data_IF_238546510216
#
_entry.id   IF_238546510216
#
_cell.length_a   1.000
_cell.length_b   1.000
_cell.length_c   1.000
_cell.angle_alpha   90.00
_cell.angle_beta   90.00
_cell.angle_gamma   90.00
#
_symmetry.space_group_name_H-M   'P 1'
#
loop_
_entity.id
_entity.type
_entity.pdbx_description
1 polymer ?
#
# COMPACT_ATOMS: atom_id res chain seq x y z
N UNK A 1 -36.08 18.87 -61.24
CA UNK A 1 -36.42 19.45 -60.82
C UNK A 1 -36.59 18.28 -59.13
N UNK A 2 -37.31 17.24 -59.43
CA UNK A 2 -37.42 16.24 -58.27
C UNK A 2 -35.82 15.58 -57.81
N UNK A 3 -35.41 15.96 -58.95
CA UNK A 3 -33.64 15.27 -58.37
C UNK A 3 -32.85 16.25 -57.81
N UNK A 4 -33.07 17.60 -57.64
CA UNK A 4 -32.57 18.89 -56.78
C UNK A 4 -33.04 18.36 -55.78
N UNK A 5 -34.37 18.33 -55.45
CA UNK A 5 -35.12 18.33 -54.08
C UNK A 5 -34.96 16.88 -53.43
N UNK A 6 -34.67 15.67 -54.24
CA UNK A 6 -33.56 14.44 -53.55
C UNK A 6 -32.43 14.97 -52.98
N UNK A 7 -31.30 15.46 -53.47
CA UNK A 7 -30.20 15.64 -52.92
C UNK A 7 -30.25 16.64 -51.77
N UNK A 8 -31.17 17.78 -51.82
CA UNK A 8 -31.15 18.05 -50.48
C UNK A 8 -32.07 17.45 -49.32
N UNK A 9 -32.57 16.75 -49.80
CA UNK A 9 -33.04 15.47 -48.42
C UNK A 9 -31.86 14.49 -48.12
N UNK A 10 -31.53 14.25 -49.03
CA UNK A 10 -30.12 13.51 -48.46
C UNK A 10 -29.23 14.39 -47.86
N UNK A 11 -28.83 15.44 -48.02
CA UNK A 11 -27.86 16.60 -47.24
C UNK A 11 -29.05 16.47 -46.15
N UNK A 12 -29.44 16.99 -46.19
CA UNK A 12 -30.64 17.05 -44.75
C UNK A 12 -30.09 16.07 -43.65
N UNK A 13 -30.71 14.80 -44.65
CA UNK A 13 -30.28 13.12 -43.47
C UNK A 13 -29.50 12.71 -42.68
N UNK A 14 -28.42 13.55 -43.43
CA UNK A 14 -26.85 13.27 -43.08
C UNK A 14 -26.43 14.10 -42.21
N UNK A 15 -27.03 15.73 -41.87
CA UNK A 15 -26.47 16.65 -41.45
C UNK A 15 -27.25 15.98 -40.19
N UNK A 16 -28.52 16.06 -40.10
CA UNK A 16 -29.27 15.03 -38.76
C UNK A 16 -28.20 13.82 -38.24
N UNK A 17 -27.94 13.14 -39.06
CA UNK A 17 -27.24 11.80 -38.49
C UNK A 17 -25.67 12.30 -37.54
N UNK A 18 -25.22 13.34 -38.59
CA UNK A 18 -23.98 14.08 -37.52
C UNK A 18 -24.29 14.34 -36.33
N UNK A 19 -25.35 15.32 -36.56
CA UNK A 19 -25.35 15.86 -35.31
C UNK A 19 -26.04 15.14 -34.44
N UNK A 20 -26.95 14.22 -34.96
CA UNK A 20 -27.46 12.67 -33.52
C UNK A 20 -26.20 12.00 -32.99
N UNK A 21 -25.15 12.06 -33.96
CA UNK A 21 -24.30 11.61 -33.33
C UNK A 21 -22.94 12.29 -32.69
N UNK A 22 -22.90 13.58 -32.91
CA UNK A 22 -22.27 14.67 -32.08
C UNK A 22 -22.89 14.93 -30.87
N UNK A 23 -24.41 14.42 -30.58
CA UNK A 23 -25.81 15.03 -29.52
C UNK A 23 -25.23 13.16 -28.53
N UNK A 24 -25.10 12.50 -29.09
CA UNK A 24 -25.07 11.41 -28.68
C UNK A 24 -23.27 11.04 -28.09
N UNK A 25 -22.13 12.13 -28.69
CA UNK A 25 -21.09 11.59 -28.09
C UNK A 25 -20.84 12.85 -26.85
N UNK A 26 -22.00 13.70 -26.85
CA UNK A 26 -22.04 15.24 -26.14
C UNK A 26 -22.80 14.43 -24.73
N UNK A 27 -22.92 13.81 -25.06
CA UNK A 27 -24.12 13.16 -23.95
C UNK A 27 -23.33 11.73 -23.24
N UNK A 28 -22.35 11.01 -23.96
CA UNK A 28 -21.67 10.10 -23.48
C UNK A 28 -20.70 10.61 -22.38
N UNK A 29 -19.94 11.77 -23.05
CA UNK A 29 -19.38 12.34 -21.93
C UNK A 29 -20.41 13.11 -20.62
N UNK A 30 -21.44 13.59 -20.94
CA UNK A 30 -21.94 14.22 -19.40
C UNK A 30 -22.61 13.39 -18.66
N UNK A 31 -22.16 11.90 -18.73
CA UNK A 31 -22.08 10.73 -17.59
C UNK A 31 -20.73 10.53 -17.10
N UNK A 32 -19.45 11.35 -17.30
CA UNK A 32 -18.47 11.18 -16.41
C UNK A 32 -19.38 11.09 -14.74
N UNK A 33 -19.60 10.50 -14.37
CA UNK A 33 -20.13 10.53 -12.85
C UNK A 33 -19.16 11.82 -12.04
N UNK A 34 -19.47 12.99 -11.57
CA UNK A 34 -18.40 13.75 -11.22
C UNK A 34 -17.91 13.40 -10.24
N UNK A 35 -16.60 13.20 -9.99
CA UNK A 35 -15.66 12.84 -8.69
C UNK A 35 -16.32 13.84 -7.49
N UNK A 36 -17.23 12.58 -6.93
CA UNK A 36 -17.40 13.30 -5.37
C UNK A 36 -16.12 13.17 -4.02
N UNK A 37 -15.22 14.41 -4.82
CA UNK A 37 -14.29 14.93 -4.10
C UNK A 37 -14.41 15.04 -2.84
N UNK A 38 -14.01 14.28 -1.76
CA UNK A 38 -14.14 14.71 -0.24
C UNK A 38 -13.07 15.83 -0.03
N UNK A 39 -13.99 17.02 0.72
CA UNK A 39 -13.90 18.13 0.33
C UNK A 39 -12.55 18.38 1.96
N UNK A 40 -11.41 19.35 1.68
CA UNK A 40 -10.42 19.48 2.77
C UNK A 40 -11.08 20.26 4.20
N UNK A 41 -12.23 21.04 4.14
CA UNK A 41 -12.66 21.91 4.64
C UNK A 41 -13.62 20.63 5.47
N UNK A 42 -13.95 19.40 5.13
CA UNK A 42 -14.28 18.59 6.11
C UNK A 42 -13.66 18.06 7.12
N UNK A 43 -12.76 18.32 7.17
CA UNK A 43 -11.13 17.13 8.33
C UNK A 43 -11.05 18.51 9.05
N UNK A 44 -10.45 17.85 9.88
CA UNK A 44 -10.03 19.15 11.04
C UNK A 44 -8.69 18.57 11.59
N UNK A 45 -8.27 17.57 10.87
CA UNK A 45 -6.77 17.35 10.94
C UNK A 45 -6.08 18.30 9.99
N UNK A 46 -5.21 18.88 10.57
CA UNK A 46 -4.27 19.68 9.64
C UNK A 46 -3.37 19.07 8.23
N UNK A 47 -3.01 17.53 8.35
CA UNK A 47 -2.73 16.35 7.35
C UNK A 47 -3.66 15.23 7.42
N UNK A 48 -3.61 14.59 6.99
CA UNK A 48 -4.06 13.63 6.84
C UNK A 48 -3.84 12.57 5.39
N UNK A 49 -4.18 10.83 5.24
CA UNK A 49 -4.20 10.11 4.17
C UNK A 49 -4.98 9.12 4.78
N UNK A 50 -5.81 8.95 3.54
CA UNK A 50 -6.68 6.93 3.28
C UNK A 50 -5.50 6.83 2.24
N UNK A 51 -5.08 5.42 2.43
CA UNK A 51 -4.46 4.31 1.19
C UNK A 51 -5.26 3.43 1.49
N UNK A 52 -4.77 2.69 0.77
CA UNK A 52 -5.15 0.91 0.02
C UNK A 52 -4.12 0.00 0.93
N UNK A 53 -4.28 0.07 1.61
CA UNK A 53 -3.65 -1.13 2.16
C UNK A 53 -3.01 -2.23 2.10
N UNK A 54 -2.98 -2.76 0.77
CA UNK A 54 -2.37 -3.54 0.02
C UNK A 54 -1.29 -2.55 -1.14
N UNK A 55 -1.58 -1.92 -1.55
CA UNK A 55 -0.91 -1.07 -2.39
C UNK A 55 0.20 -0.05 -2.13
N UNK A 56 -0.35 0.33 -0.83
CA UNK A 56 0.04 1.93 -0.13
C UNK A 56 -0.36 2.97 -1.04
N UNK A 57 -1.61 2.52 -2.29
CA UNK A 57 -1.88 4.59 -2.47
C UNK A 57 -2.92 5.03 -2.15
N UNK A 58 -2.59 6.19 -2.06
CA UNK A 58 -2.60 6.96 -1.68
C UNK A 58 -4.29 7.55 -2.55
N UNK A 59 -5.39 7.14 -1.94
CA UNK A 59 -6.80 6.95 -2.03
C UNK A 59 -7.62 8.64 -2.08
N UNK A 60 -7.00 9.40 -1.06
CA UNK A 60 -7.39 10.58 -0.57
C UNK A 60 -6.26 11.02 0.39
N UNK A 61 -5.76 12.19 0.26
CA UNK A 61 -4.10 12.87 1.23
C UNK A 61 -4.96 14.81 1.24
N UNK A 62 -4.71 15.02 2.42
CA UNK A 62 -4.40 16.93 2.51
C UNK A 62 -3.13 16.79 3.38
N UNK A 63 -2.24 17.78 2.68
CA UNK A 63 -1.17 17.94 2.96
C UNK A 63 -0.52 16.80 3.58
N UNK A 64 -0.28 15.74 2.79
CA UNK A 64 -0.31 14.13 3.23
C UNK A 64 1.15 13.83 3.29
N UNK A 65 1.92 14.76 2.56
CA UNK A 65 3.74 14.78 2.99
C UNK A 65 3.25 15.64 3.56
N UNK A 66 3.34 16.26 4.35
CA UNK A 66 3.83 17.05 5.31
C UNK A 66 4.04 16.78 6.54
N UNK A 67 5.39 16.91 6.69
CA UNK A 67 6.13 16.29 8.17
C UNK A 67 5.68 16.97 9.53
N UNK A 68 4.92 16.76 10.27
CA UNK A 68 4.93 17.03 11.47
C UNK A 68 4.94 16.22 12.86
N UNK A 69 5.41 16.76 13.98
CA UNK A 69 5.22 15.51 14.93
C UNK A 69 3.83 14.76 14.95
N UNK A 70 3.89 13.52 15.68
CA UNK A 70 3.48 12.55 15.24
C UNK A 70 2.94 11.65 16.57
N UNK A 71 3.89 12.24 17.79
CA UNK A 71 3.56 11.94 19.35
C UNK A 71 3.46 9.95 19.14
N UNK A 72 2.31 9.62 20.50
CA UNK A 72 2.81 7.85 20.46
C UNK A 72 2.21 7.35 19.38
N UNK A 73 1.89 7.85 18.07
CA UNK A 73 1.53 7.42 17.07
C UNK A 73 3.12 6.40 16.56
N UNK A 74 3.91 6.51 16.92
CA UNK A 74 5.58 6.13 16.90
C UNK A 74 5.54 4.91 17.44
N UNK A 75 4.87 4.59 18.53
CA UNK A 75 5.17 3.15 19.25
C UNK A 75 4.23 2.14 18.68
N UNK A 76 3.93 2.13 17.10
CA UNK A 76 3.09 1.65 16.18
C UNK A 76 4.90 0.52 15.80
N UNK A 77 5.82 1.22 15.73
CA UNK A 77 7.31 0.92 14.66
C UNK A 77 8.08 0.48 16.19
N UNK A 78 8.24 0.92 17.17
CA UNK A 78 9.08 0.48 18.45
C UNK A 78 7.91 -0.74 18.78
N UNK A 79 6.57 -1.49 18.31
CA UNK A 79 5.70 -2.54 18.62
C UNK A 79 6.63 -3.41 17.57
N UNK A 80 6.33 -3.27 16.71
CA UNK A 80 6.52 -4.32 15.36
C UNK A 80 8.01 -4.44 15.41
N UNK A 81 9.03 -3.59 15.64
CA UNK A 81 10.04 -4.02 16.17
C UNK A 81 10.50 -4.80 16.95
N UNK A 82 10.33 -4.70 18.21
CA UNK A 82 10.25 -5.47 19.35
C UNK A 82 9.51 -7.49 18.76
N UNK A 83 8.50 -7.15 18.08
CA UNK A 83 7.80 -8.50 17.80
C UNK A 83 8.73 -9.28 16.39
N UNK A 84 9.64 -8.31 15.84
CA UNK A 84 10.33 -8.47 14.97
C UNK A 84 11.89 -9.23 15.49
N UNK A 85 12.12 -8.76 16.52
CA UNK A 85 13.89 -9.13 16.58
C UNK A 85 13.74 -9.27 17.93
N UNK A 86 12.68 -9.64 19.05
CA UNK A 86 12.99 -10.10 20.10
C UNK A 86 11.73 -11.22 20.72
N UNK A 87 12.45 -12.05 21.83
CA UNK A 87 11.47 -13.06 22.44
C UNK A 87 9.98 -12.45 22.74
N UNK A 88 8.77 -12.55 23.02
CA UNK A 88 8.25 -12.02 23.57
C UNK A 88 8.11 -12.73 25.15
N UNK A 89 8.85 -13.80 25.26
CA UNK A 89 9.20 -13.97 26.82
C UNK A 89 10.09 -13.62 27.72
N UNK A 90 10.99 -12.92 26.50
CA UNK A 90 12.26 -12.33 26.71
C UNK A 90 12.07 -11.49 28.58
N UNK A 91 12.94 -11.47 29.25
CA UNK A 91 12.88 -10.37 30.62
C UNK A 91 13.67 -9.78 30.72
N UNK A 92 13.33 -7.78 30.63
CA UNK A 92 13.38 -6.98 29.98
C UNK A 92 13.60 -6.53 31.79
N UNK A 93 14.88 -5.41 32.12
CA UNK A 93 15.23 -5.08 33.37
C UNK A 93 14.98 -3.53 33.26
N UNK A 94 14.19 -2.74 34.14
CA UNK A 94 13.68 -1.45 33.98
C UNK A 94 15.34 -0.64 34.42
N UNK A 95 15.49 0.47 33.35
CA UNK A 95 17.20 0.98 33.66
C UNK A 95 16.11 2.60 34.39
N UNK A 96 17.07 3.37 35.20
CA UNK A 96 16.93 4.55 36.24
C UNK A 96 16.32 5.32 35.17
N UNK A 97 17.12 5.37 33.70
CA UNK A 97 16.33 6.40 32.37
C UNK A 97 14.82 5.79 31.82
N UNK A 98 14.34 4.82 32.02
CA UNK A 98 13.07 4.48 31.81
C UNK A 98 12.10 4.85 32.77
N UNK A 99 12.83 4.15 34.17
CA UNK A 99 11.64 4.59 35.65
C UNK A 99 11.29 5.70 35.49
N UNK A 100 12.43 7.07 34.76
CA UNK A 100 12.41 8.34 34.93
C UNK A 100 11.40 9.02 33.57
N UNK A 101 10.90 8.12 32.88
CA UNK A 101 10.35 8.49 32.05
C UNK A 101 8.88 9.21 32.28
N UNK A 102 8.58 10.49 31.69
CA UNK A 102 7.25 11.24 32.06
C UNK A 102 6.15 10.61 31.79
N UNK A 103 5.40 11.15 32.40
CA UNK A 103 3.56 11.03 31.99
C UNK A 103 3.43 10.91 30.48
N UNK A 104 2.60 10.13 30.05
CA UNK A 104 1.58 8.60 30.39
C UNK A 104 3.09 7.03 30.59
N UNK A 105 2.43 7.13 31.50
CA UNK A 105 3.77 5.74 32.08
C UNK A 105 3.16 4.71 33.05
N UNK A 106 3.56 3.56 32.84
CA UNK A 106 3.20 2.29 34.00
C UNK A 106 3.43 2.86 35.03
N UNK A 107 4.65 3.48 35.72
CA UNK A 107 5.09 3.99 36.62
C UNK A 107 6.59 2.82 37.21
N UNK A 108 7.03 2.09 36.70
CA UNK A 108 7.98 1.45 36.84
C UNK A 108 8.97 1.71 37.51
N UNK A 109 9.66 1.27 38.02
CA UNK A 109 10.82 1.44 39.08
C UNK A 109 12.52 0.53 38.63
N UNK A 110 13.02 1.63 38.95
CA UNK A 110 14.45 0.91 38.45
C UNK A 110 15.22 -0.29 39.04
N UNK A 111 15.25 -1.62 38.07
CA UNK A 111 15.53 -2.95 38.62
C UNK A 111 14.50 -3.70 38.95
N UNK A 112 13.10 -3.09 38.45
CA UNK A 112 12.21 -4.05 38.29
C UNK A 112 12.17 -4.81 37.05
N UNK A 113 11.60 -6.20 36.94
CA UNK A 113 11.78 -6.78 35.91
C UNK A 113 10.45 -7.45 35.20
N UNK A 114 9.75 -7.67 33.72
CA UNK A 114 8.83 -7.95 33.28
C UNK A 114 9.62 -8.70 31.88
N UNK A 115 8.47 -9.25 31.64
CA UNK A 115 8.41 -10.33 30.52
C UNK A 115 8.24 -8.85 29.37
N UNK A 116 8.09 -9.20 28.09
CA UNK A 116 8.40 -8.18 26.96
C UNK A 116 6.93 -8.21 26.35
N UNK A 117 5.96 -9.20 26.56
CA UNK A 117 5.04 -9.13 26.00
C UNK A 117 4.07 -7.96 26.75
N UNK A 118 4.10 -8.41 27.83
CA UNK A 118 3.18 -7.45 29.20
C UNK A 118 3.66 -5.46 29.03
N UNK A 119 4.93 -5.66 28.65
CA UNK A 119 5.45 -4.24 28.30
C UNK A 119 4.40 -3.65 26.94
N UNK A 120 5.09 -5.12 25.45
CA UNK A 120 4.24 -4.57 24.84
C UNK A 120 2.52 -3.85 25.14
N UNK A 121 2.19 -4.52 25.75
CA UNK A 121 0.26 -4.62 26.23
C UNK A 121 0.20 -2.89 26.74
N UNK A 122 1.44 -2.55 27.71
CA UNK A 122 1.48 -1.40 28.09
C UNK A 122 1.47 -0.06 27.16
N UNK A 123 2.25 -0.86 26.28
CA UNK A 123 2.83 0.68 25.18
C UNK A 123 1.50 0.63 24.22
N UNK A 124 1.46 -0.37 23.68
CA UNK A 124 0.51 -0.15 22.24
C UNK A 124 -1.09 0.14 23.39
N UNK A 125 -1.71 -0.12 24.68
CA UNK A 125 -3.24 0.01 24.77
C UNK A 125 -3.16 0.84 25.76
N UNK A 126 -1.96 1.68 26.54
CA UNK A 126 -2.13 2.93 27.27
C UNK A 126 -1.17 3.51 27.19
N UNK A 127 -0.53 3.06 26.22
CA UNK A 127 0.88 4.15 25.57
C UNK A 127 1.74 4.50 26.68
N UNK A 128 2.11 3.81 27.50
CA UNK A 128 3.44 4.42 28.43
C UNK A 128 4.37 4.74 27.88
N UNK A 129 5.08 5.40 28.10
CA UNK A 129 6.53 5.82 27.97
C UNK A 129 7.53 5.00 28.41
N UNK A 130 7.30 4.51 29.17
CA UNK A 130 8.78 4.26 30.28
C UNK A 130 8.79 2.97 29.74
N UNK A 131 7.81 2.06 29.21
CA UNK A 131 7.81 0.57 28.87
C UNK A 131 8.01 0.76 27.38
N UNK A 132 7.77 1.91 26.49
CA UNK A 132 8.69 2.17 25.01
C UNK A 132 10.59 2.19 25.06
N UNK A 133 10.24 2.61 26.44
CA UNK A 133 12.35 3.30 26.66
C UNK A 133 13.01 1.68 26.75
N UNK A 134 12.07 1.42 27.97
CA UNK A 134 12.48 -0.01 28.25
C UNK A 134 12.76 -1.26 27.48
N UNK A 135 11.81 -1.00 26.28
CA UNK A 135 12.06 -2.18 25.12
C UNK A 135 13.01 -1.32 24.30
N UNK A 136 13.19 0.01 23.88
CA UNK A 136 14.01 0.06 22.97
C UNK A 136 15.64 -0.28 23.72
N UNK A 137 16.17 -0.06 25.02
CA UNK A 137 17.07 -0.50 25.48
C UNK A 137 17.51 -1.60 25.50
N UNK A 138 16.23 -2.44 25.76
CA UNK A 138 16.58 -4.23 25.96
C UNK A 138 17.01 -5.02 24.43
N UNK A 139 16.83 -4.11 23.19
CA UNK A 139 16.44 -4.50 21.96
C UNK A 139 17.79 -4.06 21.60
N UNK A 140 17.93 -2.88 22.22
CA UNK A 140 19.48 -1.99 21.02
C UNK A 140 20.50 -1.84 21.93
N UNK A 141 20.12 -1.99 22.93
CA UNK A 141 21.45 -1.48 24.25
C UNK A 141 21.16 0.58 24.60
N UNK A 142 20.63 1.06 23.88
CA UNK A 142 20.06 2.74 23.86
C UNK A 142 18.99 2.81 23.02
N UNK A 143 18.43 3.88 23.57
CA UNK A 143 17.43 4.58 22.23
C UNK A 143 17.97 5.36 21.25
N UNK A 144 19.49 5.47 21.48
CA UNK A 144 19.80 5.95 19.88
C UNK A 144 19.84 5.39 19.36
N UNK A 145 20.43 3.86 19.45
CA UNK A 145 20.61 2.90 18.78
C UNK A 145 19.11 2.42 18.28
N UNK A 146 18.36 2.16 18.96
CA UNK A 146 17.17 1.82 18.41
C UNK A 146 16.61 2.45 17.50
N UNK A 147 16.61 4.33 17.84
CA UNK A 147 15.94 5.00 16.89
C UNK A 147 16.65 4.80 15.33
N UNK A 148 17.98 4.28 15.63
CA UNK A 148 18.63 4.39 14.19
C UNK A 148 18.24 3.05 13.44
N UNK A 149 17.65 1.66 14.14
CA UNK A 149 16.57 0.85 13.70
C UNK A 149 15.89 1.08 13.18
N UNK A 150 14.72 1.84 14.05
CA UNK A 150 13.67 2.59 13.69
C UNK A 150 13.74 3.43 12.36
N UNK A 151 14.82 4.16 11.75
CA UNK A 151 14.98 4.92 10.89
C UNK A 151 15.33 4.18 9.54
N UNK A 152 16.20 2.88 9.92
CA UNK A 152 16.30 1.99 8.69
C UNK A 152 15.19 0.88 8.62
N UNK A 153 14.30 0.76 9.17
CA UNK A 153 12.95 0.40 9.08
C UNK A 153 11.78 1.05 8.50
N UNK A 154 12.03 2.53 8.66
CA UNK A 154 11.38 3.43 7.80
C UNK A 154 11.80 3.68 6.55
N UNK A 155 12.94 3.69 6.49
CA UNK A 155 13.62 3.70 5.21
C UNK A 155 13.43 2.54 3.97
N UNK A 156 13.53 1.23 4.59
CA UNK A 156 13.12 -0.17 4.23
C UNK A 156 11.56 -0.42 3.24
N UNK A 157 10.60 0.00 4.39
CA UNK A 157 9.43 0.38 4.33
C UNK A 157 9.00 1.46 3.18
N UNK A 158 9.75 2.35 2.49
CA UNK A 158 10.18 3.78 1.66
C UNK A 158 9.41 4.44 1.75
N UNK A 159 9.44 4.86 3.49
CA UNK A 159 8.82 6.17 3.92
C UNK A 159 10.06 7.23 3.62
N UNK A 160 9.78 8.90 3.16
CA UNK A 160 10.07 9.54 2.20
C UNK A 160 10.57 10.75 3.44
N UNK A 161 10.07 11.18 4.57
CA UNK A 161 9.95 12.21 4.89
C UNK A 161 9.48 11.65 6.76
N UNK A 162 10.02 10.63 7.42
CA UNK A 162 10.49 10.26 8.58
C UNK A 162 11.23 10.35 9.15
N UNK A 163 11.16 10.86 10.37
CA UNK A 163 12.71 10.65 11.36
C UNK A 163 12.33 10.52 12.26
N UNK A 164 12.50 9.02 13.21
CA UNK A 164 12.72 9.02 14.53
C UNK A 164 13.77 9.55 15.18
N UNK A 165 13.29 9.89 16.72
CA UNK A 165 14.98 10.51 17.74
C UNK A 165 13.96 9.88 19.11
N UNK A 166 12.92 9.08 18.92
CA UNK A 166 12.26 8.81 20.77
C UNK A 166 11.16 7.39 20.06
N UNK A 167 11.73 6.26 20.77
CA UNK A 167 10.74 5.13 20.66
C UNK A 167 9.40 5.02 20.99
N UNK A 168 9.20 6.47 22.00
CA UNK A 168 7.64 6.88 22.67
C UNK A 168 7.21 7.67 22.25
N UNK A 169 7.89 8.53 20.67
CA UNK A 169 7.25 9.59 20.49
C UNK A 169 6.81 11.16 20.77
N UNK A 170 7.71 11.62 22.22
CA UNK A 170 8.14 12.44 22.96
C UNK A 170 8.62 13.36 21.93
N UNK A 171 8.43 14.70 21.82
CA UNK A 171 9.40 15.49 21.32
C UNK A 171 10.58 15.72 21.63
N UNK A 172 11.37 15.32 20.74
CA UNK A 172 13.02 15.78 20.71
C UNK A 172 13.34 15.98 19.09
N UNK A 173 14.39 15.79 19.06
CA UNK A 173 15.52 16.52 17.56
C UNK A 173 16.89 16.06 18.57
N UNK A 174 18.01 15.72 17.01
CA UNK A 174 19.14 15.10 16.90
C UNK A 174 19.83 16.09 16.40
N UNK A 175 20.94 15.51 15.80
CA UNK A 175 22.11 16.38 14.67
C UNK A 175 21.09 16.30 13.56
N UNK A 176 20.38 15.55 13.42
CA UNK A 176 19.43 15.17 11.82
C UNK A 176 18.09 16.05 11.87
N UNK A 177 17.68 16.50 13.20
CA UNK A 177 16.49 16.91 12.61
C UNK A 177 15.35 16.64 13.80
N UNK A 178 13.83 17.22 13.94
CA UNK A 178 13.40 16.75 14.97
C UNK A 178 12.34 15.68 14.54
N UNK A 179 11.59 14.78 15.70
CA UNK A 179 11.35 14.07 15.30
C UNK A 179 9.93 14.19 14.77
N UNK A 180 10.02 13.44 13.96
CA UNK A 180 7.98 13.79 12.83
C UNK A 180 8.09 12.67 11.48
N UNK A 181 7.11 12.46 11.02
CA UNK A 181 6.47 11.68 10.37
C UNK A 181 5.70 12.26 9.11
N UNK A 182 5.33 11.71 7.84
CA UNK A 182 4.32 12.05 7.69
C UNK A 182 2.65 11.67 7.32
N UNK A 183 1.63 11.64 7.28
CA UNK A 183 0.33 11.05 7.03
C UNK A 183 0.50 9.87 6.16
N UNK A 184 0.82 10.26 5.00
CA UNK A 184 1.26 8.84 3.86
C UNK A 184 2.04 8.08 4.51
N UNK A 185 3.67 8.48 5.26
CA UNK A 185 4.20 7.30 5.72
C UNK A 185 3.79 6.52 6.78
N UNK A 186 3.16 7.20 7.48
CA UNK A 186 2.34 6.69 8.76
C UNK A 186 1.30 5.87 8.63
N UNK A 187 1.17 6.11 7.24
CA UNK A 187 0.20 4.95 6.55
C UNK A 187 0.62 3.66 6.48
N UNK A 188 1.68 4.14 5.91
CA UNK A 188 2.57 3.29 5.16
C UNK A 188 2.98 2.11 6.13
N UNK A 189 3.43 2.59 7.24
CA UNK A 189 4.20 1.98 9.05
C UNK A 189 2.71 1.17 9.08
N UNK A 190 1.94 1.19 9.45
CA UNK A 190 0.06 1.19 9.57
C UNK A 190 0.18 -0.04 8.91
N UNK A 191 -0.15 -0.28 7.69
CA UNK A 191 -0.48 -1.05 6.65
C UNK A 191 0.93 -2.33 6.77
N UNK A 192 1.93 -1.96 6.81
CA UNK A 192 3.08 -3.17 7.04
C UNK A 192 3.03 -3.49 8.45
N UNK A 193 2.52 -3.13 9.57
CA UNK A 193 2.31 -3.82 11.10
C UNK A 193 1.27 -4.91 10.87
N UNK A 194 -0.06 -3.95 9.97
CA UNK A 194 -1.40 -4.69 9.89
C UNK A 194 -1.07 -5.88 9.09
N UNK A 195 -0.86 -6.05 8.09
CA UNK A 195 -0.91 -7.35 7.38
C UNK A 195 0.34 -7.64 6.07
N UNK A 196 1.57 -7.37 6.66
CA UNK A 196 2.40 -7.22 5.46
C UNK A 196 3.66 -7.94 6.23
N UNK A 197 3.80 -7.52 7.60
CA UNK A 197 5.08 -7.86 8.82
C UNK A 197 4.98 -9.15 8.51
N UNK A 198 5.75 -10.21 9.43
CA UNK A 198 5.76 -11.34 9.44
C UNK A 198 4.96 -11.54 11.10
N UNK A 199 4.95 -10.73 11.66
CA UNK A 199 4.63 -10.63 12.65
C UNK A 199 2.70 -9.85 12.81
N UNK A 200 2.47 -9.94 11.68
CA UNK A 200 1.16 -9.00 11.56
C UNK A 200 0.13 -9.86 12.15
N UNK A 201 -0.09 -10.66 12.44
CA UNK A 201 -1.40 -11.26 13.75
C UNK A 201 -0.87 -11.32 14.88
N UNK A 202 0.70 -11.28 15.36
CA UNK A 202 0.82 -10.98 16.76
C UNK A 202 0.60 -9.38 17.07
N UNK A 203 0.84 -8.51 16.22
CA UNK A 203 0.55 -6.75 16.49
C UNK A 203 -0.91 -6.89 16.45
N UNK A 204 -1.79 -7.25 15.40
CA UNK A 204 -3.05 -7.59 15.28
C UNK A 204 -3.53 -7.81 16.60
N UNK A 205 -3.76 -9.17 17.04
CA UNK A 205 -3.82 -9.96 17.97
C UNK A 205 -3.90 -8.47 19.55
N UNK A 206 -2.39 -8.32 19.54
CA UNK A 206 -2.40 -7.50 21.32
C UNK A 206 -2.76 -6.19 21.06
N UNK A 207 -2.93 -5.44 19.57
CA UNK A 207 -3.82 -4.27 19.33
C UNK A 207 -5.25 -4.15 19.54
N UNK A 208 -5.92 -5.35 19.42
CA UNK A 208 -7.29 -5.46 19.33
C UNK A 208 -7.75 -5.81 20.99
N UNK A 209 -6.70 -6.15 21.88
CA UNK A 209 -7.22 -7.05 22.94
C UNK A 209 -7.66 -5.15 23.69
N UNK A 210 -8.37 -5.97 24.72
CA UNK A 210 -9.36 -4.82 25.54
C UNK A 210 -8.58 -4.37 26.70
N UNK A 211 -8.43 -5.61 27.70
CA UNK A 211 -8.18 -5.85 28.76
C UNK A 211 -6.84 -6.69 28.78
N UNK A 212 -5.70 -6.39 29.60
CA UNK A 212 -4.44 -7.06 30.07
C UNK A 212 -4.18 -6.99 31.37
N UNK A 213 -3.98 -8.04 32.03
CA UNK A 213 -3.73 -7.96 33.50
C UNK A 213 -2.36 -9.40 33.50
N UNK A 214 -1.04 -8.21 34.57
CA UNK A 214 0.13 -8.86 34.35
C UNK A 214 0.51 -8.50 35.90
N UNK A 215 2.09 -9.35 36.33
CA UNK A 215 2.56 -9.19 37.45
C UNK A 215 4.57 -8.81 36.56
N UNK A 216 4.50 -7.95 37.37
CA UNK A 216 6.53 -8.14 37.30
C UNK A 216 7.06 -9.55 38.12
N UNK A 217 7.97 -9.69 37.78
CA UNK A 217 8.34 -10.90 38.49
C UNK A 217 8.93 -10.88 39.53
N UNK A 218 8.62 -10.17 40.46
CA UNK A 218 8.01 -9.77 41.87
C UNK A 218 6.90 -10.09 42.42
N UNK A 219 5.57 -10.48 41.34
CA UNK A 219 4.57 -10.57 42.06
C UNK A 219 3.60 -9.28 42.25
N UNK A 220 3.89 -7.96 42.21
CA UNK A 220 3.44 -7.01 42.05
C UNK A 220 2.35 -6.60 40.37
N UNK A 221 0.84 -6.49 41.00
CA UNK A 221 -0.10 -6.47 39.97
C UNK A 221 -0.11 -5.13 39.04
N UNK A 222 0.02 -5.22 37.77
CA UNK A 222 -0.80 -4.49 36.91
C UNK A 222 -1.66 -4.76 35.92
N UNK A 223 -3.26 -3.54 35.39
CA UNK A 223 -3.42 -4.07 34.40
C UNK A 223 -3.85 -2.68 33.36
N UNK A 224 -4.02 -2.95 32.39
CA UNK A 224 -4.19 -2.10 31.32
C UNK A 224 -5.42 -2.05 30.37
N UNK A 225 -6.16 -1.41 29.83
CA UNK A 225 -6.59 -1.19 29.19
C UNK A 225 -6.89 -0.12 27.48
N UNK A 226 -7.51 -0.89 26.63
CA UNK A 226 -7.21 -0.07 25.56
C UNK A 226 -7.74 1.18 25.07
N UNK A 227 -7.13 2.41 24.71
CA UNK A 227 -7.64 3.33 24.70
C UNK A 227 -7.89 3.37 23.53
N UNK A 228 -7.55 2.86 22.50
CA UNK A 228 -8.32 2.95 21.30
C UNK A 228 -9.77 2.44 21.00
N UNK A 229 -10.36 3.85 21.40
CA UNK A 229 -11.96 3.75 21.16
C UNK A 229 -12.82 3.31 20.03
N UNK A 230 -11.92 3.45 19.09
CA UNK A 230 -12.75 3.44 17.82
C UNK A 230 -12.98 2.16 17.31
N UNK A 231 -12.32 1.21 17.51
CA UNK A 231 -12.65 -0.43 17.73
C UNK A 231 -13.81 -0.82 18.15
N UNK A 232 -14.75 0.36 18.74
CA UNK A 232 -15.92 -0.09 19.36
C UNK A 232 -16.86 1.03 18.19
N UNK A 233 -16.45 1.68 17.56
CA UNK A 233 -17.25 2.75 17.28
C UNK A 233 -17.30 2.47 15.33
N UNK A 234 -16.70 1.68 14.71
CA UNK A 234 -16.69 0.93 13.40
C UNK A 234 -15.98 -0.44 13.50
N UNK A 235 -17.46 -1.26 13.24
CA UNK A 235 -17.19 -2.52 12.69
C UNK A 235 -15.95 -3.37 12.19
N UNK A 236 -15.73 -2.68 10.84
CA UNK A 236 -14.36 -3.00 10.58
C UNK A 236 -12.91 -2.32 10.80
N UNK A 237 -12.75 -1.66 11.48
CA UNK A 237 -11.88 -1.60 12.69
C UNK A 237 -10.88 -2.71 12.61
N UNK A 238 -9.56 -2.98 12.31
CA UNK A 238 -8.68 -3.56 13.01
C UNK A 238 -7.92 -3.78 13.91
N UNK A 239 -7.06 -2.22 13.60
CA UNK A 239 -6.54 -1.81 14.98
C UNK A 239 -6.02 -0.18 14.87
N UNK A 240 -5.10 0.63 15.63
CA UNK A 240 -5.11 1.90 15.41
C UNK A 240 -4.38 2.58 16.55
N UNK A 241 -3.73 3.18 16.54
CA UNK A 241 -2.99 4.13 17.96
C UNK A 241 -3.36 5.12 17.82
N UNK A 242 -3.42 6.21 19.15
CA UNK A 242 -3.65 7.21 19.40
C UNK A 242 -2.21 7.95 19.90
N UNK A 243 -1.85 9.35 19.65
CA UNK A 243 -0.85 10.09 19.84
C UNK A 243 -1.70 11.30 20.97
N UNK A 244 -0.69 11.95 21.37
CA UNK A 244 -0.92 13.86 21.21
C UNK A 244 0.06 14.09 22.36
N UNK A 245 0.81 15.50 21.89
CA UNK A 245 1.89 16.24 22.37
C UNK A 245 1.00 17.88 22.43
N UNK A 246 1.90 18.56 23.32
CA UNK A 246 1.81 19.56 23.07
C UNK A 246 1.96 20.30 21.52
N UNK A 247 3.02 20.57 21.02
CA UNK A 247 3.50 20.09 19.91
C UNK A 247 2.75 19.65 18.92
N UNK A 248 2.78 18.52 18.89
CA UNK A 248 1.96 17.68 17.81
C UNK A 248 0.32 17.75 17.26
N UNK A 249 -0.51 18.42 18.77
CA UNK A 249 -2.01 17.72 18.97
C UNK A 249 -2.22 16.55 18.64
N UNK A 250 -4.22 16.24 18.62
CA UNK A 250 -4.06 15.12 18.58
C UNK A 250 -3.81 14.09 17.36
N UNK A 251 -3.32 13.09 17.66
CA UNK A 251 -2.82 12.12 16.27
C UNK A 251 -3.52 10.75 16.41
N UNK A 252 -3.82 10.26 15.76
CA UNK A 252 -4.37 8.78 14.78
C UNK A 252 -3.96 8.08 13.71
N UNK A 253 -3.56 7.08 13.75
CA UNK A 253 -3.44 6.07 12.77
C UNK A 253 -4.37 5.08 13.07
N UNK A 254 -4.66 4.53 12.08
CA UNK A 254 -5.69 3.34 11.76
C UNK A 254 -5.30 2.50 10.32
N UNK A 255 -5.83 1.37 11.04
CA UNK A 255 -6.75 0.40 9.80
C UNK A 255 -7.61 -0.39 9.64
N UNK A 256 -8.45 -0.16 8.74
CA UNK A 256 -9.65 -1.37 8.65
C UNK A 256 -9.82 -1.73 7.66
N UNK A 257 -10.52 -3.12 7.18
CA UNK A 257 -10.20 -4.22 6.43
C UNK A 257 -12.21 -4.67 6.32
N UNK A 258 -13.16 -4.19 5.29
CA UNK A 258 -14.41 -4.87 4.61
C UNK A 258 -14.74 -5.65 3.54
N UNK A 259 -14.72 -6.55 3.24
CA UNK A 259 -14.83 -7.48 2.23
C UNK A 259 -13.21 -7.39 1.52
N UNK A 260 -12.88 -8.05 1.88
CA UNK A 260 -11.08 -7.95 1.68
C UNK A 260 -10.39 -6.43 1.31
N UNK A 261 -11.36 -5.42 1.43
CA UNK A 261 -10.53 -4.39 0.82
C UNK A 261 -10.09 -3.60 2.12
N UNK A 262 -9.10 -3.46 1.91
CA UNK A 262 -7.46 -2.95 2.98
C UNK A 262 -7.49 -1.27 3.20
N UNK A 263 -7.82 -0.45 4.33
CA UNK A 263 -7.85 0.66 4.29
C UNK A 263 -7.03 1.22 5.44
N UNK A 264 -5.98 1.81 5.11
CA UNK A 264 -5.19 2.50 6.42
C UNK A 264 -5.23 4.12 6.34
N UNK A 265 -5.78 4.77 7.84
CA UNK A 265 -5.71 6.32 7.29
C UNK A 265 -4.63 7.02 8.38
N UNK A 266 -4.15 7.99 8.13
CA UNK A 266 -3.44 8.70 9.52
C UNK A 266 -3.99 10.04 9.52
N UNK A 267 -3.85 10.68 10.67
CA UNK A 267 -4.69 11.86 11.23
C UNK A 267 -3.31 12.39 12.08
N UNK A 268 -2.82 13.26 11.27
CA UNK A 268 -2.13 14.25 11.99
C UNK A 268 -2.01 15.97 12.54
N UNK A 269 -2.33 16.31 13.76
CA UNK A 269 -2.24 17.60 14.11
C UNK A 269 -4.01 18.28 13.67
N UNK A 270 -4.68 17.36 14.67
CA UNK A 270 -6.35 16.98 14.47
C UNK A 270 -6.94 17.57 15.66
N UNK A 271 -6.71 18.64 15.68
CA UNK A 271 -7.11 19.51 17.14
C UNK A 271 -5.93 19.48 18.34
N UNK A 272 -6.44 20.24 19.16
CA UNK A 272 -6.01 20.38 20.51
C UNK A 272 -6.90 20.21 21.83
N UNK A 273 -6.46 20.47 23.10
CA UNK A 273 -7.09 20.54 24.16
C UNK A 273 -8.62 20.87 23.93
N UNK A 274 -10.15 20.08 24.45
CA UNK A 274 -11.36 20.47 24.08
C UNK A 274 -11.73 20.18 22.77
N UNK A 275 -10.62 19.72 21.91
CA UNK A 275 -11.28 18.88 20.59
C UNK A 275 -10.70 17.40 20.51
N UNK A 276 -10.92 16.46 21.37
CA UNK A 276 -10.48 15.30 21.59
C UNK A 276 -10.90 14.74 20.25
N UNK A 277 -12.10 14.44 20.45
CA UNK A 277 -12.99 13.75 19.41
C UNK A 277 -13.06 14.18 17.75
N UNK A 278 -12.68 15.05 17.38
CA UNK A 278 -11.83 15.31 15.83
C UNK A 278 -11.03 14.07 15.35
N UNK A 279 -10.13 13.47 15.96
CA UNK A 279 -10.05 12.38 15.33
C UNK A 279 -10.91 11.45 15.15
N UNK A 280 -12.02 11.11 15.88
CA UNK A 280 -13.16 10.13 15.43
C UNK A 280 -13.79 10.50 14.70
N UNK A 281 -13.99 11.68 14.32
CA UNK A 281 -14.86 12.21 13.64
C UNK A 281 -14.34 11.89 12.19
N UNK A 282 -13.01 12.40 11.99
CA UNK A 282 -11.91 12.40 10.47
C UNK A 282 -11.52 10.99 10.28
N UNK A 283 -11.90 9.76 11.22
CA UNK A 283 -11.55 8.53 10.91
C UNK A 283 -12.73 8.23 10.89
N UNK A 284 -13.85 8.44 11.29
CA UNK A 284 -15.07 8.18 10.26
C UNK A 284 -15.83 8.69 8.84
N UNK A 285 -15.31 9.52 8.66
CA UNK A 285 -15.42 10.29 7.63
C UNK A 285 -14.13 9.90 6.04
N UNK A 286 -13.25 9.59 6.31
CA UNK A 286 -12.09 8.78 5.72
C UNK A 286 -12.41 7.41 5.21
N UNK A 287 -12.37 6.41 6.52
CA UNK A 287 -13.10 5.28 5.95
C UNK A 287 -14.12 5.12 4.86
N UNK A 288 -15.04 6.17 5.70
CA UNK A 288 -16.61 5.80 5.13
C UNK A 288 -16.11 6.42 3.60
N UNK A 289 -15.26 7.26 3.36
CA UNK A 289 -15.08 7.59 2.21
C UNK A 289 -14.41 6.48 1.45
N UNK A 290 -13.67 6.21 1.86
CA UNK A 290 -13.07 4.99 1.48
C UNK A 290 -14.02 3.53 1.18
N UNK A 291 -15.12 3.29 2.07
CA UNK A 291 -15.89 2.29 1.61
C UNK A 291 -16.80 2.42 0.81
N UNK A 292 -17.04 3.76 0.76
CA UNK A 292 -18.43 4.27 -0.18
C UNK A 292 -17.98 4.25 -1.35
N UNK A 293 -16.62 4.68 -2.02
CA UNK A 293 -16.19 4.76 -3.46
C UNK A 293 -15.53 3.77 -3.67
N UNK A 294 -14.36 2.93 -3.03
CA UNK A 294 -13.29 1.98 -3.43
C UNK A 294 -13.93 1.20 -3.43
N UNK A 295 -13.87 0.15 -4.50
CA UNK A 295 -14.01 -1.26 -5.19
C UNK A 295 -12.87 -2.08 -4.98
N UNK A 296 -13.19 -3.54 -4.63
CA UNK A 296 -11.77 -4.60 -4.98
C UNK A 296 -11.81 -4.97 -6.43
N UNK A 297 -11.24 -4.28 -6.82
CA UNK A 297 -10.64 -4.82 -8.61
C UNK A 297 -9.69 -5.93 -8.62
N UNK A 298 -9.85 -7.00 -9.66
CA UNK A 298 -9.32 -8.05 -10.04
C UNK A 298 -8.74 -7.85 -11.30
N UNK A 299 -7.37 -7.64 -11.52
CA UNK A 299 -7.08 -7.84 -12.77
C UNK A 299 -6.95 -9.13 -13.42
N UNK A 300 -7.36 -10.09 -13.42
CA UNK A 300 -7.54 -11.60 -13.77
C UNK A 300 -8.27 -12.10 -15.09
N UNK A 301 -9.13 -10.95 -15.38
CA UNK A 301 -10.08 -11.24 -16.43
C UNK A 301 -9.42 -11.35 -17.80
N UNK A 302 -8.39 -10.13 -18.31
CA UNK A 302 -8.35 -9.67 -19.17
C UNK A 302 -6.68 -10.66 -19.58
N UNK A 303 -6.08 -10.94 -18.97
CA UNK A 303 -4.92 -11.77 -19.11
C UNK A 303 -4.79 -12.89 -20.45
N UNK A 304 -6.04 -13.15 -20.90
CA UNK A 304 -6.07 -14.47 -21.56
C UNK A 304 -5.37 -14.44 -23.28
N UNK A 305 -5.47 -13.09 -23.68
CA UNK A 305 -5.22 -13.14 -25.28
C UNK A 305 -4.00 -12.04 -25.76
N UNK A 306 -3.06 -12.70 -25.42
CA UNK A 306 -1.59 -12.28 -25.58
C UNK A 306 -1.52 -12.17 -27.18
N UNK A 307 -1.66 -11.82 -28.19
CA UNK A 307 -1.88 -12.37 -29.48
C UNK A 307 0.01 -12.70 -30.15
N UNK A 308 0.39 -13.66 -31.13
CA UNK A 308 1.34 -14.26 -31.05
C UNK A 308 2.03 -12.99 -32.16
N UNK A 309 3.00 -13.09 -31.85
CA UNK A 309 4.37 -11.88 -32.67
C UNK A 309 5.21 -12.80 -33.85
N UNK A 310 5.35 -11.93 -34.21
CA UNK A 310 6.41 -12.22 -36.02
C UNK A 310 7.72 -12.55 -35.47
N UNK A 311 8.12 -13.02 -35.72
CA UNK A 311 9.94 -13.26 -34.99
C UNK A 311 10.33 -13.16 -36.05
N UNK A 312 11.29 -12.28 -36.67
CA UNK A 312 12.23 -11.90 -37.58
C UNK A 312 13.33 -12.78 -38.01
N UNK A 313 13.68 -13.54 -39.24
CA UNK A 313 14.63 -14.45 -39.03
C UNK A 313 14.95 -15.44 -38.64
N UNK A 314 13.46 -16.04 -38.25
CA UNK A 314 13.14 -17.44 -37.51
C UNK A 314 13.58 -18.25 -38.53
N UNK A 315 13.30 -19.80 -37.99
CA UNK A 315 13.21 -20.88 -38.49
C UNK A 315 12.30 -21.89 -37.51
N UNK A 316 11.66 -22.39 -38.97
CA UNK A 316 11.00 -23.99 -37.93
C UNK A 316 11.36 -24.85 -39.04
N UNK A 317 11.30 -25.91 -38.46
CA UNK A 317 11.92 -27.36 -39.19
C UNK A 317 10.61 -27.83 -39.71
N UNK A 318 10.80 -27.14 -41.53
CA UNK A 318 9.50 -27.24 -42.13
C UNK A 318 10.18 -27.59 -43.39
N UNK A 319 9.12 -27.52 -44.33
CA UNK A 319 8.99 -28.01 -45.84
C UNK A 319 9.71 -27.10 -46.68
N UNK A 320 10.71 -27.08 -47.73
CA UNK A 320 10.77 -25.79 -48.58
C UNK A 320 9.77 -25.11 -49.11
N UNK A 321 8.31 -25.67 -49.14
CA UNK A 321 7.60 -25.12 -49.85
C UNK A 321 6.74 -24.14 -48.57
N UNK A 322 7.13 -24.29 -47.32
CA UNK A 322 7.19 -23.29 -46.48
C UNK A 322 7.83 -21.99 -45.96
N UNK A 323 8.90 -22.22 -47.14
CA UNK A 323 10.28 -21.15 -46.80
C UNK A 323 9.78 -19.53 -46.76
N UNK A 324 10.07 -18.78 -45.82
CA UNK A 324 9.66 -17.49 -46.43
C UNK A 324 8.37 -17.22 -45.41
N UNK A 325 7.22 -17.79 -45.29
CA UNK A 325 6.52 -18.16 -44.06
C UNK A 325 7.11 -17.26 -43.13
N UNK A 326 6.49 -16.29 -42.60
CA UNK A 326 6.63 -15.03 -41.37
C UNK A 326 6.10 -16.25 -40.30
N UNK A 327 7.44 -16.49 -39.00
CA UNK A 327 7.01 -17.48 -37.92
C UNK A 327 6.72 -16.32 -36.65
N UNK A 328 5.37 -16.93 -36.25
CA UNK A 328 4.47 -16.58 -35.35
C UNK A 328 4.60 -17.39 -33.91
N UNK A 329 4.97 -16.43 -32.83
CA UNK A 329 5.11 -17.64 -31.59
C UNK A 329 4.49 -17.07 -30.78
N UNK A 330 3.69 -18.02 -30.06
CA UNK A 330 2.90 -17.22 -28.85
C UNK A 330 3.40 -16.99 -27.71
N UNK A 331 2.66 -15.77 -27.37
CA UNK A 331 3.44 -15.30 -25.56
C UNK A 331 2.37 -15.41 -24.72
N UNK A 332 2.82 -15.65 -23.71
CA UNK A 332 2.48 -15.26 -22.19
C UNK A 332 2.81 -14.66 -21.40
N UNK A 333 2.15 -14.06 -20.33
CA UNK A 333 1.95 -13.13 -19.39
C UNK A 333 3.52 -14.10 -18.39
N UNK A 334 4.24 -13.93 -17.83
CA UNK A 334 4.93 -14.15 -16.80
C UNK A 334 4.26 -14.00 -15.23
N UNK A 335 3.71 -14.94 -15.03
CA UNK A 335 3.62 -14.78 -13.38
C UNK A 335 4.21 -14.97 -12.43
N UNK A 336 3.71 -13.21 -11.37
CA UNK A 336 4.31 -13.94 -10.49
C UNK A 336 3.14 -14.33 -9.25
N UNK A 337 3.09 -15.08 -8.51
CA UNK A 337 2.29 -15.99 -7.73
C UNK A 337 1.03 -15.42 -7.18
N UNK A 338 1.23 -13.83 -7.10
CA UNK A 338 -0.25 -13.06 -6.52
C UNK A 338 -1.06 -12.84 -7.70
N UNK A 339 -2.69 -13.14 -7.08
CA UNK A 339 -3.56 -12.62 -7.62
C UNK A 339 -3.43 -10.83 -7.54
N UNK A 340 -3.37 -10.08 -8.54
CA UNK A 340 -3.61 -8.88 -8.92
C UNK A 340 -4.76 -7.96 -8.32
N UNK A 341 -4.72 -7.47 -6.62
CA UNK A 341 -5.94 -6.84 -6.33
C UNK A 341 -5.76 -5.45 -5.90
N UNK A 342 -6.52 -4.84 -6.52
CA UNK A 342 -5.98 -3.04 -5.79
C UNK A 342 -7.62 -2.85 -5.57
N UNK A 343 -7.71 -1.89 -5.01
CA UNK A 343 -9.00 -0.81 -4.86
C UNK A 343 -8.97 0.26 -6.07
N UNK A 344 -9.93 0.32 -6.25
CA UNK A 344 -10.36 1.45 -7.59
C UNK A 344 -11.45 1.67 -7.32
N UNK A 345 -11.54 3.52 -7.41
CA UNK A 345 -13.17 3.90 -7.39
C UNK A 345 -14.06 3.96 -8.42
N UNK A 346 -15.25 4.35 -8.16
CA UNK A 346 -15.94 4.33 -9.63
C UNK A 346 -15.99 5.23 -10.64
N UNK A 347 -15.17 6.16 -10.31
CA UNK A 347 -14.93 6.79 -11.20
C UNK A 347 -13.53 7.04 -11.85
N UNK A 348 -12.77 5.94 -11.44
CA UNK A 348 -11.12 5.34 -12.57
C UNK A 348 -11.52 4.37 -13.33
N UNK A 349 -10.89 4.52 -14.43
CA UNK A 349 -11.03 3.61 -15.38
C UNK A 349 -9.75 2.53 -15.39
N UNK A 350 -9.71 1.04 -15.25
CA UNK A 350 -8.74 0.23 -15.12
C UNK A 350 -8.62 -0.01 -16.80
N UNK A 351 -7.68 0.31 -17.04
CA UNK A 351 -7.06 -0.03 -18.58
C UNK A 351 -5.48 -1.27 -18.53
N UNK A 352 -5.50 -1.60 -19.57
CA UNK A 352 -4.64 -3.10 -19.97
C UNK A 352 -3.52 -2.19 -20.84
N UNK A 353 -2.32 -1.34 -20.77
CA UNK A 353 -1.56 -1.21 -22.16
C UNK A 353 -1.04 -2.35 -22.04
N UNK A 354 -0.15 -3.10 -23.06
CA UNK A 354 0.69 -3.69 -23.81
C UNK A 354 1.25 -3.34 -24.83
N UNK A 355 2.86 -2.93 -24.21
CA UNK A 355 4.07 -2.99 -25.18
C UNK A 355 5.19 -4.11 -25.55
N UNK A 356 4.74 -4.44 -26.81
CA UNK A 356 5.47 -5.69 -27.35
C UNK A 356 6.71 -4.74 -28.09
N UNK A 357 7.97 -5.25 -28.29
CA UNK A 357 8.85 -5.04 -28.90
C UNK A 357 8.77 -4.91 -30.37
N UNK A 358 9.17 -3.95 -30.87
CA UNK A 358 8.63 -3.62 -32.58
C UNK A 358 9.72 -4.62 -33.45
N UNK A 359 10.95 -5.47 -32.74
CA UNK A 359 11.11 -6.29 -34.09
C UNK A 359 11.71 -7.38 -32.79
N UNK A 360 11.36 -8.35 -32.46
CA UNK A 360 11.73 -9.53 -32.28
C UNK A 360 12.70 -10.38 -33.38
N UNK A 361 13.82 -10.68 -33.08
CA UNK A 361 14.86 -11.47 -33.98
C UNK A 361 15.03 -12.58 -33.06
N UNK A 362 15.05 -13.94 -34.16
CA UNK A 362 15.51 -15.13 -33.57
C UNK A 362 16.85 -14.99 -33.65
N UNK A 363 17.79 -15.99 -32.45
CA UNK A 363 17.17 -16.91 -31.68
C UNK A 363 16.04 -16.13 -31.03
N UNK A 364 15.26 -16.85 -30.33
CA UNK A 364 14.42 -16.69 -29.34
C UNK A 364 14.42 -18.09 -28.38
N UNK A 365 14.62 -17.94 -27.40
CA UNK A 365 14.12 -18.91 -26.28
C UNK A 365 13.03 -19.12 -25.60
N UNK A 366 12.28 -20.13 -25.55
CA UNK A 366 11.38 -20.22 -24.74
C UNK A 366 11.33 -19.73 -23.07
N UNK A 367 10.53 -18.41 -22.76
CA UNK A 367 10.54 -17.48 -21.36
C UNK A 367 11.63 -16.22 -21.83
N UNK A 368 11.93 -15.85 -22.77
CA UNK A 368 12.38 -14.84 -23.17
C UNK A 368 11.77 -13.57 -23.19
N UNK A 369 12.09 -12.81 -22.68
CA UNK A 369 11.34 -11.29 -23.03
C UNK A 369 11.03 -10.68 -24.18
N UNK A 370 9.74 -10.58 -24.28
CA UNK A 370 9.33 -9.98 -25.97
C UNK A 370 8.69 -8.59 -25.58
N UNK A 371 8.13 -8.22 -24.30
CA UNK A 371 7.98 -7.04 -24.25
C UNK A 371 7.24 -7.21 -22.20
N UNK A 372 6.19 -6.34 -22.77
CA UNK A 372 5.60 -5.59 -20.93
C UNK A 372 4.12 -5.80 -21.52
N UNK A 373 3.13 -5.95 -19.89
CA UNK A 373 1.49 -5.37 -19.84
C UNK A 373 1.93 -4.74 -18.90
N UNK A 374 1.36 -3.65 -18.79
CA UNK A 374 1.55 -2.84 -17.29
C UNK A 374 -0.71 -2.94 -16.89
N UNK A 375 -0.81 -2.82 -16.42
CA UNK A 375 -2.28 -2.81 -15.91
C UNK A 375 -2.16 -0.91 -15.08
N UNK A 376 -2.94 -0.24 -15.19
CA UNK A 376 -3.27 1.43 -15.25
C UNK A 376 -4.71 1.28 -14.27
N UNK A 377 -4.53 2.35 -13.44
CA UNK A 377 -5.80 2.48 -12.76
C UNK A 377 -5.94 4.54 -12.84
N UNK A 378 -6.54 4.96 -13.58
CA UNK A 378 -6.74 6.56 -13.71
C UNK A 378 -5.37 7.19 -14.40
N UNK A 379 -5.53 5.70 -15.41
CA UNK A 379 -3.79 6.52 -16.26
C UNK A 379 -2.81 6.38 -15.42
N UNK A 380 -2.33 5.88 -14.24
CA UNK A 380 -1.43 5.36 -13.59
C UNK A 380 -1.34 4.19 -13.34
N UNK A 381 0.20 3.82 -13.72
CA UNK A 381 0.52 2.27 -13.97
C UNK A 381 0.92 1.83 -12.37
N UNK A 382 0.16 0.48 -12.06
CA UNK A 382 0.11 0.06 -11.33
C UNK A 382 0.77 -1.73 -10.79
N UNK A 383 0.57 -2.28 -11.46
CA UNK A 383 1.27 -3.40 -12.00
C UNK A 383 2.25 -3.81 -13.35
N UNK A 384 3.34 -4.16 -13.58
CA UNK A 384 3.63 -4.75 -15.25
C UNK A 384 4.57 -5.63 -14.82
N UNK A 385 3.58 -6.74 -15.73
CA UNK A 385 4.63 -8.04 -16.18
C UNK A 385 5.34 -8.03 -17.24
N UNK A 386 6.25 -9.12 -17.34
CA UNK A 386 6.75 -9.43 -18.39
C UNK A 386 5.87 -10.39 -19.52
N UNK A 387 5.82 -10.17 -20.89
CA UNK A 387 5.35 -10.72 -21.73
C UNK A 387 6.43 -11.88 -22.40
N UNK A 388 6.78 -12.86 -23.00
CA UNK A 388 7.53 -13.75 -22.78
C UNK A 388 6.91 -14.53 -23.77
N UNK A 389 8.43 -15.08 -24.50
CA UNK A 389 8.43 -16.40 -25.74
C UNK A 389 7.57 -17.93 -25.04
N UNK A 390 6.37 -18.22 -25.55
CA UNK A 390 6.28 -19.97 -25.08
C UNK A 390 6.42 -20.74 -25.66
N UNK A 391 7.46 -20.74 -27.02
CA UNK A 391 8.16 -21.53 -27.54
C UNK A 391 9.56 -20.68 -27.93
N UNK A 392 10.62 -21.57 -27.85
CA UNK A 392 11.81 -21.72 -28.40
C UNK A 392 12.12 -21.64 -30.24
N UNK A 393 12.36 -20.14 -30.61
CA UNK A 393 12.52 -20.36 -31.92
C UNK A 393 14.06 -20.27 -32.68
N UNK A 394 15.12 -21.08 -33.53
CA UNK A 394 16.09 -20.69 -33.89
C UNK A 394 16.28 -19.99 -35.17
N UNK A 395 17.63 -19.86 -35.57
CA UNK A 395 18.19 -18.39 -36.32
C UNK A 395 18.29 -19.44 -37.53
N UNK A 396 17.49 -18.53 -38.62
CA UNK A 396 18.07 -19.25 -39.63
C UNK A 396 19.80 -18.75 -39.80
N UNK A 397 19.62 -20.49 -40.61
CA UNK A 397 21.11 -20.51 -41.01
C UNK A 397 21.75 -21.56 -42.55
N UNK A 398 22.39 -21.54 -42.56
CA UNK A 398 22.51 -22.91 -43.93
C UNK A 398 22.81 -24.11 -43.71
N UNK A 399 22.67 -24.34 -42.68
CA UNK A 399 22.66 -26.05 -41.47
C UNK A 399 21.13 -26.06 -41.48
N UNK A 400 20.41 -25.12 -41.05
CA UNK A 400 19.23 -25.36 -40.89
C UNK A 400 18.49 -25.33 -42.81
N UNK A 401 18.71 -24.85 -43.98
CA UNK A 401 18.50 -24.70 -45.25
C UNK A 401 18.94 -26.56 -45.75
N UNK A 402 19.65 -26.70 -45.45
CA UNK A 402 20.27 -27.80 -45.65
C UNK A 402 20.03 -29.12 -45.41
N UNK A 403 19.04 -29.20 -43.86
CA UNK A 403 18.49 -30.09 -43.26
C UNK A 403 17.22 -29.99 -44.09
N UNK A 404 16.47 -28.57 -44.23
CA UNK A 404 15.06 -28.31 -45.24
C UNK A 404 14.81 -29.24 -46.32
N UNK A 405 16.33 -29.41 -47.10
CA UNK A 405 16.67 -29.96 -48.26
C UNK A 405 16.46 -31.00 -48.24
N UNK A 406 17.31 -31.73 -47.42
CA UNK A 406 17.44 -32.97 -46.93
C UNK A 406 15.94 -33.93 -46.77
N UNK A 407 15.16 -33.28 -45.96
CA UNK A 407 13.57 -33.89 -45.97
C UNK A 407 12.79 -33.67 -46.65
N UNK A 408 13.13 -33.01 -48.28
CA UNK A 408 12.41 -33.28 -49.18
C UNK A 408 13.22 -34.32 -50.48
N UNK A 409 14.50 -34.70 -50.32
CA UNK A 409 14.75 -35.78 -51.48
C UNK A 409 14.84 -37.09 -50.60
N UNK A 410 14.55 -37.31 -49.22
CA UNK A 410 14.45 -38.35 -48.61
C UNK A 410 12.73 -38.77 -48.12
#
# INVERSE_FOLDING_TARGET
>A
WLFFMWKKAVFILLALLMFAQLFSFCMVNAYAEEKEELKDNALYSKSCALTDGESDRILYGKEESLPLANASTTKIMTCILAFENADPDDVVTVSAAAAGQPKVHLGMQENEQFYLRDLLYGLMLESYNDCAYAIAEHLDGSVEAFAMRMNEKAKELGCIDTHFVTPNGLDMEDENGSHHTTAADLCRIMSYCTWKSPKSEEFVALTRTREHAFTDLEGKSFAVANKNAFLDMMECAVTGKTGFTGKAGYCYVAAAEEGGRKFCIALLACGWPNNKNYKWADAKTLFGYGLDHYQLYRGTEEKTKIPAVEIAGAYHDVSLAEWGKRIKVPLYVKEQNESMTFLKADWEEATVVRSLDETICAPVKKGDKCGTVSYCIGGQERYQYDICAKESVERWNFTAFLRALWKEIT
#
